data_IF_259111457097
#
_entry.id   IF_259111457097
#
_cell.length_a   1.000
_cell.length_b   1.000
_cell.length_c   1.000
_cell.angle_alpha   90.00
_cell.angle_beta   90.00
_cell.angle_gamma   90.00
#
_symmetry.space_group_name_H-M   'P 1'
#
loop_
_entity.id
_entity.type
_entity.pdbx_description
1 polymer ?
#
# COMPACT_ATOMS: atom_id res chain seq x y z
N UNK A 1 -2.77 -22.68 12.67
CA UNK A 1 -1.85 -20.80 12.41
C UNK A 1 -1.50 -21.40 11.76
N UNK A 2 -0.74 -20.28 10.54
CA UNK A 2 -0.29 -19.95 9.59
C UNK A 2 1.00 -18.95 9.48
N UNK A 3 2.41 -19.53 9.22
CA UNK A 3 3.48 -18.54 9.22
C UNK A 3 3.82 -18.62 8.04
N UNK A 4 3.94 -17.13 7.56
CA UNK A 4 4.49 -17.01 5.98
C UNK A 4 5.31 -15.85 5.99
N UNK A 5 6.93 -16.66 5.35
CA UNK A 5 8.18 -15.98 5.53
C UNK A 5 8.54 -15.56 3.74
N UNK A 6 9.09 -13.90 3.95
CA UNK A 6 9.07 -13.64 2.52
C UNK A 6 10.67 -14.44 1.51
N UNK A 7 11.53 -15.14 2.81
CA UNK A 7 12.93 -15.45 2.47
C UNK A 7 12.20 -16.76 2.94
N UNK A 8 12.81 -17.92 2.01
CA UNK A 8 12.68 -19.51 2.37
C UNK A 8 14.48 -19.64 2.94
N UNK A 9 15.45 -18.69 2.68
CA UNK A 9 16.71 -19.13 3.15
C UNK A 9 17.07 -18.96 4.80
N UNK A 10 16.07 -18.57 5.56
CA UNK A 10 16.05 -18.14 6.75
C UNK A 10 16.19 -19.80 7.17
N UNK A 11 15.23 -20.76 7.46
CA UNK A 11 16.06 -22.43 7.28
C UNK A 11 16.80 -23.20 6.73
N UNK A 12 17.50 -22.41 5.97
CA UNK A 12 19.17 -23.42 5.29
C UNK A 12 19.70 -23.65 6.48
N UNK A 13 20.09 -25.37 6.24
CA UNK A 13 21.01 -25.65 6.75
C UNK A 13 22.32 -25.05 7.15
N UNK A 14 22.68 -24.50 6.88
CA UNK A 14 23.81 -23.51 6.99
C UNK A 14 23.57 -22.02 8.05
N UNK A 15 22.29 -21.72 7.83
CA UNK A 15 21.84 -20.61 8.99
C UNK A 15 21.49 -21.13 9.90
N UNK A 16 20.88 -22.23 9.86
CA UNK A 16 20.92 -23.33 11.34
C UNK A 16 21.67 -23.70 11.99
N UNK A 17 22.78 -24.41 11.75
CA UNK A 17 23.83 -24.80 11.78
C UNK A 17 24.65 -23.52 12.75
N UNK A 18 24.85 -22.70 11.95
CA UNK A 18 25.68 -21.05 12.40
C UNK A 18 25.06 -21.07 13.95
N UNK A 19 26.26 -20.75 15.07
CA UNK A 19 26.04 -20.45 16.50
C UNK A 19 25.72 -18.86 16.57
N UNK A 20 26.64 -18.19 15.34
CA UNK A 20 26.40 -16.85 15.51
C UNK A 20 24.79 -16.63 15.35
N UNK A 21 24.03 -17.17 14.86
CA UNK A 21 22.62 -16.73 14.60
C UNK A 21 21.67 -17.58 15.51
N UNK A 22 20.46 -16.86 15.75
CA UNK A 22 19.17 -17.72 16.58
C UNK A 22 18.26 -18.12 15.45
N UNK A 23 18.43 -18.33 14.42
CA UNK A 23 17.70 -19.05 13.11
C UNK A 23 16.98 -20.49 14.09
N UNK A 24 17.94 -21.17 14.45
CA UNK A 24 16.91 -22.60 15.11
C UNK A 24 16.47 -22.34 16.13
N UNK A 25 16.95 -21.37 16.99
CA UNK A 25 15.41 -21.64 18.13
C UNK A 25 14.71 -20.32 17.76
N UNK A 26 14.49 -19.50 16.49
CA UNK A 26 13.02 -19.18 15.68
C UNK A 26 12.74 -19.81 15.02
N UNK A 27 13.08 -21.00 14.69
CA UNK A 27 12.29 -22.00 13.68
C UNK A 27 11.68 -22.74 14.95
N UNK A 28 12.41 -22.96 15.85
CA UNK A 28 11.79 -24.26 17.20
C UNK A 28 10.47 -22.86 17.71
N UNK A 29 10.30 -21.46 17.75
CA UNK A 29 9.47 -21.32 18.48
C UNK A 29 8.68 -20.73 17.42
N UNK A 30 8.48 -21.07 16.05
CA UNK A 30 7.62 -20.75 15.32
C UNK A 30 6.94 -22.43 15.28
N UNK A 31 7.62 -23.59 15.18
CA UNK A 31 6.89 -24.73 15.32
C UNK A 31 6.06 -24.55 16.20
N UNK A 32 6.84 -24.34 17.78
CA UNK A 32 5.97 -24.42 18.98
C UNK A 32 4.72 -23.59 19.01
N UNK A 33 4.43 -22.27 18.38
CA UNK A 33 3.84 -21.39 18.17
C UNK A 33 2.48 -22.14 17.21
N UNK A 34 3.03 -22.91 16.15
CA UNK A 34 2.11 -23.40 15.07
C UNK A 34 1.56 -24.88 15.81
N UNK A 35 2.36 -25.05 16.92
CA UNK A 35 1.59 -27.10 17.37
C UNK A 35 0.75 -26.74 18.71
N UNK A 36 0.88 -25.38 19.49
CA UNK A 36 -0.09 -25.40 20.40
C UNK A 36 0.97 -26.10 21.73
N UNK A 37 1.75 -26.63 21.73
CA UNK A 37 2.78 -27.36 22.47
C UNK A 37 2.81 -26.64 24.59
N UNK A 38 2.02 -25.44 24.70
CA UNK A 38 1.96 -24.94 26.04
C UNK A 38 0.80 -25.46 26.55
N UNK A 39 0.08 -26.16 25.98
CA UNK A 39 -1.16 -26.82 26.78
C UNK A 39 -1.28 -28.51 27.04
N UNK A 40 -0.35 -28.77 26.81
CA UNK A 40 0.00 -29.87 27.30
C UNK A 40 -0.30 -31.31 26.36
N UNK A 41 -0.91 -31.18 24.90
CA UNK A 41 -1.03 -32.28 24.12
C UNK A 41 0.03 -32.62 23.29
N UNK A 42 -0.19 -33.90 22.95
CA UNK A 42 1.05 -34.68 22.26
C UNK A 42 1.58 -33.86 21.00
N UNK A 43 2.39 -34.31 20.88
CA UNK A 43 3.04 -33.50 19.75
C UNK A 43 3.34 -34.39 18.18
N UNK A 44 2.73 -35.55 18.35
CA UNK A 44 2.56 -36.94 17.82
C UNK A 44 1.60 -36.69 16.38
N UNK A 45 0.06 -35.87 17.14
CA UNK A 45 -0.84 -35.64 16.33
C UNK A 45 -0.90 -34.20 15.05
N UNK A 46 0.33 -33.33 15.50
CA UNK A 46 0.30 -31.85 14.75
C UNK A 46 0.91 -32.52 12.99
N UNK A 47 -0.08 -32.26 12.00
CA UNK A 47 0.64 -32.38 10.61
C UNK A 47 1.15 -31.22 10.16
N UNK A 48 2.09 -30.86 10.26
CA UNK A 48 3.08 -29.66 9.66
C UNK A 48 3.27 -29.84 8.10
N UNK A 49 2.97 -29.07 7.27
CA UNK A 49 2.77 -28.96 5.85
C UNK A 49 3.97 -27.53 5.55
N UNK A 50 4.62 -27.77 5.05
CA UNK A 50 5.64 -26.96 4.21
C UNK A 50 5.42 -27.07 2.87
N UNK A 51 5.27 -25.88 2.40
CA UNK A 51 4.73 -25.52 0.90
C UNK A 51 6.17 -24.81 0.84
N UNK A 52 7.24 -25.07 0.19
CA UNK A 52 8.31 -24.63 -0.89
C UNK A 52 8.05 -24.46 -2.22
N UNK A 53 7.10 -24.50 -2.82
CA UNK A 53 6.67 -24.97 -4.01
C UNK A 53 6.48 -23.19 -4.72
N UNK A 54 5.87 -22.30 -4.13
CA UNK A 54 6.09 -20.95 -4.61
C UNK A 54 7.55 -20.29 -5.01
N UNK A 55 8.66 -20.61 -4.28
CA UNK A 55 10.02 -20.17 -4.25
C UNK A 55 10.54 -20.91 -4.91
N UNK A 56 10.61 -22.53 -5.59
CA UNK A 56 11.33 -23.31 -6.10
C UNK A 56 11.34 -22.39 -7.73
N UNK A 57 12.54 -22.44 -8.43
CA UNK A 57 12.32 -22.38 -9.47
C UNK A 57 12.26 -23.56 -10.25
N UNK A 58 10.46 -23.43 -10.73
CA UNK A 58 9.96 -24.71 -11.69
C UNK A 58 10.88 -25.38 -12.42
N UNK A 59 11.45 -26.30 -11.58
CA UNK A 59 11.66 -27.68 -12.44
C UNK A 59 10.78 -28.18 -13.56
N UNK A 60 11.00 -27.50 -14.61
CA UNK A 60 11.25 -28.29 -16.09
C UNK A 60 11.67 -27.61 -17.16
N UNK A 61 12.47 -27.76 -17.98
CA UNK A 61 12.92 -26.80 -19.26
C UNK A 61 12.85 -25.46 -19.70
N UNK A 62 12.13 -25.01 -18.67
CA UNK A 62 12.36 -23.34 -18.99
C UNK A 62 13.70 -22.80 -19.20
N UNK A 63 14.12 -22.60 -20.72
CA UNK A 63 15.56 -21.94 -21.39
C UNK A 63 15.48 -20.76 -19.71
N UNK A 64 16.83 -21.04 -18.95
CA UNK A 64 16.40 -20.00 -18.55
C UNK A 64 16.63 -17.86 -19.32
N UNK A 65 16.22 -17.63 -18.56
CA UNK A 65 16.38 -15.90 -19.53
C UNK A 65 17.85 -15.59 -19.95
N UNK A 66 19.01 -15.83 -19.03
CA UNK A 66 20.12 -16.15 -19.60
C UNK A 66 20.35 -16.98 -21.10
N UNK A 67 20.03 -18.47 -20.99
CA UNK A 67 19.55 -18.98 -22.02
C UNK A 67 18.90 -18.64 -23.51
N UNK A 68 17.82 -18.42 -23.11
CA UNK A 68 17.12 -17.46 -24.08
C UNK A 68 18.05 -16.55 -25.18
N UNK A 69 18.58 -15.77 -23.78
CA UNK A 69 18.90 -14.39 -24.30
C UNK A 69 20.57 -14.88 -24.98
N UNK A 70 21.36 -15.64 -24.80
CA UNK A 70 22.23 -16.58 -25.28
C UNK A 70 22.03 -17.25 -26.81
N UNK A 71 21.30 -18.18 -26.85
CA UNK A 71 20.62 -18.87 -28.26
C UNK A 71 20.09 -17.57 -29.54
N UNK A 72 19.25 -16.62 -28.68
CA UNK A 72 18.80 -14.96 -29.38
C UNK A 72 19.88 -14.44 -30.29
N UNK A 73 20.88 -13.95 -28.93
CA UNK A 73 22.34 -13.30 -29.32
C UNK A 73 22.76 -14.29 -30.09
N UNK A 74 23.54 -15.60 -30.40
CA UNK A 74 23.87 -16.28 -30.92
C UNK A 74 23.46 -16.31 -32.30
N UNK A 75 22.28 -16.20 -32.29
CA UNK A 75 21.47 -16.15 -33.69
C UNK A 75 21.32 -14.70 -34.93
N UNK A 76 22.03 -13.89 -33.70
CA UNK A 76 21.73 -12.61 -34.28
C UNK A 76 23.13 -12.11 -34.77
N UNK A 77 24.12 -12.78 -34.06
CA UNK A 77 25.74 -12.78 -34.61
C UNK A 77 25.91 -13.35 -35.91
N UNK A 78 25.44 -14.37 -35.93
CA UNK A 78 25.63 -15.04 -36.75
C UNK A 78 24.92 -14.78 -38.29
N UNK A 79 23.87 -14.44 -37.89
CA UNK A 79 22.83 -13.46 -39.23
C UNK A 79 22.96 -11.62 -39.71
N UNK A 80 24.37 -10.87 -38.60
CA UNK A 80 25.14 -9.80 -38.62
C UNK A 80 26.47 -10.29 -39.22
N UNK A 81 26.73 -11.15 -39.05
CA UNK A 81 28.10 -11.60 -39.47
C UNK A 81 28.41 -11.81 -41.10
N UNK A 82 27.07 -12.13 -41.97
CA UNK A 82 27.13 -12.88 -43.36
C UNK A 82 26.75 -11.35 -44.26
N UNK A 83 27.56 -10.72 -44.80
CA UNK A 83 27.15 -9.35 -45.18
C UNK A 83 25.83 -9.27 -46.38
N UNK A 84 25.00 -10.27 -46.98
CA UNK A 84 23.95 -9.96 -47.22
C UNK A 84 22.76 -10.28 -46.59
N UNK A 85 22.55 -10.47 -45.40
CA UNK A 85 21.85 -10.66 -44.47
C UNK A 85 21.48 -10.02 -43.58
N UNK A 86 23.07 -9.08 -43.68
CA UNK A 86 23.38 -8.09 -42.30
C UNK A 86 22.38 -6.36 -42.62
N UNK A 87 22.27 -6.38 -44.40
CA UNK A 87 21.62 -5.08 -44.56
C UNK A 87 19.75 -6.01 -44.85
N UNK A 88 19.45 -6.96 -44.86
CA UNK A 88 18.17 -7.16 -44.30
C UNK A 88 17.27 -7.41 -43.03
N UNK A 89 18.27 -7.71 -42.65
CA UNK A 89 18.11 -8.42 -40.95
C UNK A 89 17.14 -6.97 -40.38
N UNK A 90 18.27 -5.68 -40.18
CA UNK A 90 17.26 -4.32 -39.45
C UNK A 90 15.91 -4.51 -40.06
N UNK A 91 15.17 -4.78 -41.13
CA UNK A 91 14.28 -4.84 -41.54
C UNK A 91 13.03 -5.74 -41.21
N UNK A 92 13.41 -6.64 -41.40
CA UNK A 92 12.91 -8.30 -41.02
C UNK A 92 13.15 -7.82 -39.27
N UNK A 93 13.66 -7.27 -38.22
CA UNK A 93 13.43 -7.49 -37.10
C UNK A 93 12.67 -5.88 -36.59
N UNK A 94 12.51 -5.26 -36.96
CA UNK A 94 11.48 -4.04 -36.92
C UNK A 94 10.07 -4.57 -36.88
N UNK A 95 10.19 -5.70 -38.46
CA UNK A 95 9.00 -6.36 -39.20
C UNK A 95 8.32 -7.23 -38.00
N UNK A 96 9.00 -8.06 -37.21
CA UNK A 96 8.84 -9.15 -36.76
C UNK A 96 8.70 -8.33 -35.75
N UNK A 97 9.61 -7.42 -34.99
CA UNK A 97 9.55 -7.19 -33.32
C UNK A 97 8.10 -5.94 -33.39
N UNK A 98 7.67 -5.41 -34.64
CA UNK A 98 6.38 -4.35 -34.40
C UNK A 98 5.14 -5.53 -33.85
N UNK A 99 4.77 -6.65 -34.31
CA UNK A 99 4.04 -7.39 -33.86
C UNK A 99 4.01 -7.66 -32.03
N UNK A 100 5.24 -8.08 -31.53
CA UNK A 100 5.33 -7.84 -30.37
C UNK A 100 5.55 -6.97 -29.30
N UNK A 101 5.99 -5.99 -29.69
CA UNK A 101 5.81 -4.48 -29.42
C UNK A 101 4.60 -4.21 -28.78
N UNK A 102 4.24 -3.60 -27.38
CA UNK A 102 3.05 -3.05 -26.67
C UNK A 102 2.49 -1.84 -28.03
N UNK A 103 1.68 -2.05 -28.01
CA UNK A 103 0.51 -1.59 -29.40
C UNK A 103 0.65 -0.11 -27.69
N UNK A 104 1.01 1.51 -28.18
CA UNK A 104 1.18 2.05 -27.47
C UNK A 104 -0.41 2.68 -27.25
N UNK A 105 -1.44 2.32 -26.16
CA UNK A 105 -2.39 2.23 -26.00
C UNK A 105 -1.79 2.89 -24.56
N UNK A 106 -1.86 4.33 -24.93
CA UNK A 106 -1.46 5.53 -23.77
C UNK A 106 -2.51 5.70 -23.62
N UNK A 107 -3.29 5.07 -22.93
CA UNK A 107 -4.86 4.52 -21.81
C UNK A 107 -4.49 3.81 -21.29
N UNK A 108 -4.04 2.29 -21.40
CA UNK A 108 -3.10 1.42 -20.55
C UNK A 108 -2.47 1.45 -19.70
N UNK A 109 -1.38 1.93 -20.06
CA UNK A 109 0.03 2.40 -19.83
C UNK A 109 -0.42 3.73 -18.76
N UNK A 110 -1.28 4.04 -18.63
CA UNK A 110 -1.42 5.49 -17.49
C UNK A 110 -2.48 4.76 -16.20
N UNK A 111 -3.22 3.49 -16.84
CA UNK A 111 -3.77 3.25 -15.76
C UNK A 111 -3.03 2.12 -15.09
N UNK A 112 -1.97 1.63 -15.56
CA UNK A 112 -0.97 0.31 -15.08
C UNK A 112 -0.03 1.33 -14.05
N UNK A 113 0.24 2.46 -14.33
CA UNK A 113 1.25 3.84 -13.71
C UNK A 113 0.64 4.10 -12.10
N UNK A 114 -0.89 4.33 -12.64
CA UNK A 114 -1.75 5.12 -11.48
C UNK A 114 -1.85 3.85 -10.06
N UNK A 115 -2.11 2.56 -10.68
CA UNK A 115 -2.38 1.23 -9.59
C UNK A 115 -0.67 1.04 -8.84
N UNK A 116 0.41 1.04 -9.84
CA UNK A 116 1.20 1.27 -9.12
C UNK A 116 1.42 1.88 -7.84
N UNK A 117 1.55 2.97 -8.32
CA UNK A 117 1.02 4.51 -7.73
C UNK A 117 0.89 4.09 -6.09
N UNK A 118 -0.63 3.63 -6.78
CA UNK A 118 -1.66 3.40 -5.68
C UNK A 118 -1.23 2.22 -5.11
N UNK A 119 -0.68 1.47 -5.05
CA UNK A 119 0.11 -0.06 -4.18
C UNK A 119 1.46 0.83 -3.44
N UNK A 120 2.46 1.96 -4.15
CA UNK A 120 2.96 2.43 -3.16
C UNK A 120 2.90 3.10 -2.69
N UNK A 121 1.71 3.96 -2.65
CA UNK A 121 1.33 5.01 -1.38
C UNK A 121 0.23 4.13 -0.43
N UNK A 122 -0.07 2.99 -0.90
CA UNK A 122 -0.53 1.90 0.29
C UNK A 122 0.34 1.26 0.76
N UNK A 123 1.39 1.01 0.77
CA UNK A 123 2.44 0.71 1.32
C UNK A 123 3.11 1.50 2.16
N UNK A 124 3.65 2.85 1.67
CA UNK A 124 3.86 3.58 2.72
C UNK A 124 2.91 3.98 3.99
N UNK A 125 1.86 4.03 3.29
CA UNK A 125 0.92 3.90 4.54
C UNK A 125 0.67 2.55 5.97
N UNK A 126 1.67 2.04 5.80
CA UNK A 126 1.97 1.38 6.71
C UNK A 126 2.84 1.26 7.83
N UNK A 127 3.54 2.20 6.98
CA UNK A 127 4.92 2.61 8.71
C UNK A 127 4.89 3.94 9.19
N UNK A 128 3.33 4.67 8.58
CA UNK A 128 3.55 6.08 9.28
C UNK A 128 1.83 6.08 9.73
N UNK A 129 1.40 6.54 10.50
CA UNK A 129 -0.13 6.69 10.94
C UNK A 129 -0.99 6.98 10.05
N UNK A 130 -1.64 6.89 9.18
CA UNK A 130 -2.47 6.90 7.89
C UNK A 130 -2.97 8.12 8.02
N UNK A 131 -3.14 8.58 9.57
CA UNK A 131 -3.89 10.19 9.82
C UNK A 131 -2.62 10.90 9.68
N UNK A 132 -1.32 10.82 10.52
CA UNK A 132 -0.21 11.81 10.24
C UNK A 132 -0.03 12.39 8.60
N UNK A 133 -0.14 11.30 7.67
CA UNK A 133 0.45 11.48 6.23
C UNK A 133 -0.40 11.86 5.10
N UNK A 134 -2.27 11.60 6.07
CA UNK A 134 -2.67 12.44 5.48
C UNK A 134 -3.00 14.00 5.58
N UNK A 135 -2.39 14.17 6.84
CA UNK A 135 -2.18 15.69 6.71
C UNK A 135 -1.21 16.54 6.32
N UNK A 136 -0.04 16.12 6.62
CA UNK A 136 1.36 15.91 5.45
C UNK A 136 0.88 16.10 4.15
N UNK A 137 0.18 14.82 3.57
CA UNK A 137 -0.64 15.35 2.31
C UNK A 137 -1.40 16.43 1.86
N UNK A 138 -2.14 16.75 2.76
CA UNK A 138 -3.04 18.28 2.83
C UNK A 138 -2.22 19.70 3.15
N UNK A 139 -0.91 19.18 4.10
CA UNK A 139 0.09 20.18 4.05
C UNK A 139 0.85 20.85 2.65
N UNK A 140 1.15 19.58 2.18
CA UNK A 140 2.34 19.77 0.58
C UNK A 140 1.58 20.05 -0.30
N UNK A 141 0.00 19.93 -0.54
CA UNK A 141 -0.74 20.21 -1.40
C UNK A 141 -1.88 21.01 -1.27
N UNK A 142 -1.35 21.85 -0.03
CA UNK A 142 -2.11 23.31 0.20
C UNK A 142 -3.46 22.95 -0.02
N UNK A 143 -3.81 21.99 0.48
CA UNK A 143 -5.42 21.35 0.14
C UNK A 143 -6.34 21.76 1.47
N UNK A 144 -5.81 23.00 2.37
CA UNK A 144 -6.73 22.94 3.92
C UNK A 144 -7.92 23.07 3.91
N UNK A 145 -8.73 23.96 2.82
CA UNK A 145 -10.09 23.89 2.66
C UNK A 145 -11.22 22.75 2.64
N UNK A 146 -9.87 21.69 1.76
CA UNK A 146 -10.39 20.17 1.90
C UNK A 146 -10.40 19.49 3.17
N UNK A 147 -9.12 19.48 3.70
CA UNK A 147 -9.49 19.23 5.26
C UNK A 147 -10.49 19.37 6.33
N UNK A 148 -10.38 20.76 6.19
CA UNK A 148 -11.71 21.42 7.22
C UNK A 148 -12.89 21.17 7.02
N UNK A 149 -13.07 20.95 5.44
CA UNK A 149 -14.74 20.49 5.03
C UNK A 149 -15.02 19.24 5.95
N UNK A 150 -13.63 17.99 5.46
CA UNK A 150 -13.86 16.83 6.16
C UNK A 150 -13.92 17.06 7.46
N UNK A 151 -13.34 17.65 8.09
CA UNK A 151 -13.00 17.56 9.64
C UNK A 151 -14.72 18.52 10.09
N UNK A 152 -15.32 19.37 9.43
CA UNK A 152 -16.59 20.18 9.66
C UNK A 152 -17.51 18.86 9.18
N UNK A 153 -17.79 18.21 8.25
CA UNK A 153 -18.82 17.00 8.09
C UNK A 153 -18.86 16.39 9.03
N UNK A 154 -17.59 15.75 9.69
CA UNK A 154 -17.62 14.52 11.17
C UNK A 154 -18.29 15.33 12.38
N UNK A 155 -17.83 16.78 12.44
CA UNK A 155 -18.62 17.86 13.56
C UNK A 155 -19.91 18.16 13.13
N UNK A 156 -20.50 17.89 12.13
CA UNK A 156 -22.12 18.14 11.35
C UNK A 156 -22.83 17.16 11.64
N UNK A 157 -22.09 15.40 11.82
CA UNK A 157 -22.51 14.53 12.27
C UNK A 157 -22.88 14.16 13.58
N UNK A 158 -21.71 14.73 14.18
CA UNK A 158 -22.04 15.08 15.78
C UNK A 158 -23.06 15.82 16.34
N UNK A 159 -23.13 17.24 15.78
CA UNK A 159 -24.11 18.09 16.07
C UNK A 159 -25.48 17.60 15.67
N UNK A 160 -25.44 17.19 14.86
CA UNK A 160 -26.82 16.52 14.29
C UNK A 160 -27.53 15.22 15.08
N UNK A 161 -26.87 14.43 15.56
CA UNK A 161 -27.19 13.88 16.36
C UNK A 161 -27.69 14.42 17.52
N UNK A 162 -26.91 15.59 18.27
CA UNK A 162 -27.27 15.97 19.48
C UNK A 162 -28.45 17.08 19.43
N UNK A 163 -28.59 17.53 18.23
CA UNK A 163 -29.63 18.65 18.36
C UNK A 163 -30.78 18.13 17.62
N UNK A 164 -30.82 16.25 17.10
CA UNK A 164 -32.13 15.92 16.98
C UNK A 164 -33.16 16.50 15.84
N UNK A 165 -32.45 16.74 14.76
CA UNK A 165 -33.02 17.38 13.47
C UNK A 165 -32.99 19.24 13.24
N UNK A 166 -32.89 19.70 14.70
CA UNK A 166 -33.12 20.93 14.42
C UNK A 166 -31.46 21.68 13.33
N UNK A 167 -31.91 22.64 12.66
CA UNK A 167 -30.93 23.00 12.27
C UNK A 167 -29.58 24.13 12.87
N UNK A 168 -28.27 23.26 11.93
CA UNK A 168 -27.28 23.77 12.91
C UNK A 168 -26.98 25.17 12.08
N UNK A 169 -27.03 26.04 13.43
CA UNK A 169 -26.79 27.49 13.33
C UNK A 169 -25.87 28.12 14.34
N UNK A 170 -25.18 28.84 14.33
CA UNK A 170 -23.81 29.39 15.50
C UNK A 170 -24.54 29.81 16.80
N UNK A 171 -25.63 30.32 16.84
CA UNK A 171 -26.43 30.28 17.94
C UNK A 171 -27.25 28.77 18.54
N UNK A 172 -27.56 28.29 18.30
CA UNK A 172 -28.02 26.80 18.70
C UNK A 172 -27.26 26.04 19.08
N UNK A 173 -25.52 26.48 17.91
CA UNK A 173 -24.43 25.37 19.30
C UNK A 173 -24.04 25.96 20.15
N UNK A 174 -23.90 27.18 20.33
CA UNK A 174 -23.62 28.46 21.88
C UNK A 174 -24.45 27.63 22.78
N UNK A 175 -25.92 27.94 22.37
CA UNK A 175 -26.57 27.45 23.01
C UNK A 175 -26.70 26.03 24.29
N UNK A 176 -26.46 25.29 23.05
CA UNK A 176 -25.78 23.99 23.22
C UNK A 176 -24.87 23.52 24.69
N UNK A 177 -23.78 24.73 24.16
CA UNK A 177 -22.35 24.60 24.84
C UNK A 177 -22.23 25.33 26.14
N UNK A 178 -23.60 26.21 26.08
CA UNK A 178 -23.79 26.58 27.63
C UNK A 178 -24.32 25.95 28.35
N UNK A 179 -25.05 25.07 27.92
CA UNK A 179 -26.21 24.51 28.47
C UNK A 179 -25.35 23.10 28.66
N UNK A 180 -24.28 22.71 28.43
CA UNK A 180 -23.35 21.59 28.81
C UNK A 180 -22.57 22.49 29.61
N UNK A 181 -21.62 23.30 29.38
CA UNK A 181 -21.00 24.01 30.48
C UNK A 181 -21.26 25.16 31.19
N UNK A 182 -21.56 25.47 32.08
CA UNK A 182 -22.35 26.97 32.74
C UNK A 182 -21.40 27.93 32.99
N UNK A 183 -20.10 27.32 33.27
CA UNK A 183 -18.74 28.16 33.76
C UNK A 183 -17.81 28.58 32.78
N UNK A 184 -18.33 28.77 31.33
CA UNK A 184 -17.79 28.73 30.28
C UNK A 184 -17.54 30.31 30.39
N UNK A 185 -16.23 30.53 29.90
CA UNK A 185 -15.92 31.78 29.96
C UNK A 185 -16.20 32.57 28.52
N UNK A 186 -16.20 33.74 28.63
CA UNK A 186 -16.41 34.98 27.45
C UNK A 186 -15.61 34.61 26.44
N UNK A 187 -14.27 34.30 26.64
CA UNK A 187 -13.46 34.24 25.48
C UNK A 187 -13.28 33.08 24.91
N UNK A 188 -14.09 32.04 25.39
CA UNK A 188 -14.21 30.51 25.00
C UNK A 188 -15.30 30.39 23.81
N UNK A 189 -16.65 31.44 23.86
CA UNK A 189 -17.76 31.65 23.23
C UNK A 189 -17.22 32.02 21.98
N UNK A 190 -16.77 33.28 22.24
CA UNK A 190 -16.14 34.03 21.04
C UNK A 190 -14.97 33.43 20.17
N UNK A 191 -14.29 32.15 20.15
CA UNK A 191 -13.66 31.89 19.62
C UNK A 191 -14.48 30.76 18.93
N UNK A 192 -16.07 29.90 19.65
CA UNK A 192 -16.37 28.87 19.47
C UNK A 192 -17.50 29.72 17.93
N UNK A 193 -17.69 30.73 18.39
CA UNK A 193 -18.28 31.55 17.63
C UNK A 193 -17.70 31.80 16.16
N UNK A 194 -16.39 32.65 16.63
CA UNK A 194 -15.68 33.05 14.72
C UNK A 194 -15.70 31.62 14.16
N UNK A 195 -15.24 30.56 14.49
CA UNK A 195 -15.02 29.08 14.65
C UNK A 195 -16.27 28.57 13.42
N UNK A 196 -17.09 28.60 14.16
CA UNK A 196 -18.70 27.77 13.58
C UNK A 196 -18.99 29.16 12.18
N UNK A 197 -18.92 30.28 12.51
CA UNK A 197 -18.94 30.99 11.60
C UNK A 197 -17.82 31.08 10.29
N UNK A 198 -16.94 30.87 10.37
CA UNK A 198 -15.71 30.48 9.06
C UNK A 198 -16.01 29.34 8.61
N UNK A 199 -16.44 28.45 9.39
CA UNK A 199 -16.49 27.11 8.96
C UNK A 199 -17.94 26.59 7.72
N UNK A 200 -18.77 27.24 8.47
CA UNK A 200 -20.38 27.26 7.69
C UNK A 200 -20.06 28.15 6.17
N UNK A 201 -19.28 29.93 6.27
CA UNK A 201 -18.43 30.08 5.18
C UNK A 201 -18.02 29.43 4.26
N UNK A 202 -16.79 28.62 4.35
CA UNK A 202 -16.45 27.81 4.42
C UNK A 202 -17.21 26.35 3.52
N UNK A 203 -17.97 26.08 3.92
CA UNK A 203 -19.18 25.16 3.59
C UNK A 203 -20.12 26.03 2.36
N UNK A 204 -20.04 26.83 2.86
CA UNK A 204 -21.19 27.37 1.53
C UNK A 204 -20.41 28.01 0.55
N UNK A 205 -19.30 27.89 0.43
CA UNK A 205 -18.23 28.18 -0.58
C UNK A 205 -17.81 29.63 -0.29
N UNK A 206 -18.24 30.38 0.45
CA UNK A 206 -17.68 32.34 0.46
C UNK A 206 -16.17 32.51 0.94
N UNK A 207 -15.75 31.00 1.43
CA UNK A 207 -14.82 31.37 2.27
C UNK A 207 -13.46 31.35 1.59
N UNK A 208 -12.69 32.16 0.99
CA UNK A 208 -11.76 32.37 0.61
C UNK A 208 -10.52 31.50 1.47
#
# INVERSE_FOLDING_TARGET
RVFLSADASLFNNELIANPTYDNRQFGLNIINWLTYTDIGESKQDWIIIFDEAHIRPEESRDLTSAGIFGFITQYIIHLSTNPITAWIYPLLAIYSLKKYLPKKNKKGEKKKAQEQDKKEEREKFRTSSFFAEKIEWYREKSRYGKALTLLYRRLERKLNALLRGRKITTKNVIDLVIAKEPNITKLKIRRITKFMDTIIAIKEGHGR
#
